data_IF_313777181207
#
_entry.id   IF_313777181207
#
_cell.length_a   1.000
_cell.length_b   1.000
_cell.length_c   1.000
_cell.angle_alpha   90.00
_cell.angle_beta   90.00
_cell.angle_gamma   90.00
#
_symmetry.space_group_name_H-M   'P 1'
#
loop_
_entity.id
_entity.type
_entity.pdbx_description
1 polymer ?
#
# COMPACT_ATOMS: atom_id res chain seq x y z
N UNK A 1 -18.92 -12.66 -13.95
CA UNK A 1 -18.48 -11.43 -13.27
C UNK A 1 -18.12 -10.26 -13.98
N UNK A 2 -18.23 -9.48 -13.48
CA UNK A 2 -18.39 -7.79 -14.07
C UNK A 2 -17.37 -7.07 -13.34
N UNK A 3 -17.01 -5.77 -14.66
CA UNK A 3 -15.95 -4.79 -13.93
C UNK A 3 -16.06 -4.44 -12.69
N UNK A 4 -15.24 -4.04 -12.09
CA UNK A 4 -15.33 -3.37 -10.60
C UNK A 4 -14.87 -1.71 -10.32
N UNK A 5 -15.64 -1.28 -11.58
CA UNK A 5 -15.39 -0.15 -12.18
C UNK A 5 -15.59 1.14 -10.72
N UNK A 6 -16.88 0.50 -10.19
CA UNK A 6 -17.86 1.37 -9.09
C UNK A 6 -17.47 1.32 -8.33
N UNK A 7 -15.98 0.30 -7.41
CA UNK A 7 -15.40 0.21 -6.37
C UNK A 7 -14.62 0.88 -6.66
N UNK A 8 -13.58 1.23 -7.78
CA UNK A 8 -12.73 1.85 -8.43
C UNK A 8 -13.00 3.10 -8.28
N UNK A 9 -13.57 3.78 -8.80
CA UNK A 9 -13.79 5.02 -8.61
C UNK A 9 -14.22 5.65 -7.28
N UNK A 10 -15.28 4.72 -6.15
CA UNK A 10 -15.35 5.01 -5.07
C UNK A 10 -14.12 5.28 -4.31
N UNK A 11 -13.72 4.04 -3.89
CA UNK A 11 -12.07 4.08 -3.42
C UNK A 11 -11.16 5.33 -4.20
N UNK A 12 -11.38 5.27 -5.28
CA UNK A 12 -9.81 6.00 -5.78
C UNK A 12 -10.44 7.49 -5.57
N UNK A 13 -11.53 8.18 -5.14
CA UNK A 13 -11.95 9.49 -4.40
C UNK A 13 -11.69 9.82 -2.87
N UNK A 14 -11.14 8.67 -2.38
CA UNK A 14 -10.45 8.42 -0.90
C UNK A 14 -8.70 8.53 -0.95
N UNK A 15 -8.15 8.22 -2.25
CA UNK A 15 -7.20 7.85 -2.09
C UNK A 15 -6.59 6.67 -2.27
N UNK A 16 -8.11 5.59 -2.25
CA UNK A 16 -7.39 4.44 -2.17
C UNK A 16 -7.16 3.46 -3.34
N UNK A 17 -6.79 2.03 -3.30
CA UNK A 17 -6.94 1.50 -4.15
C UNK A 17 -7.89 0.32 -4.14
N UNK A 18 -8.39 -0.62 -5.25
CA UNK A 18 -8.59 -2.26 -4.52
C UNK A 18 -7.42 -2.86 -4.21
N UNK A 19 -7.44 -3.07 -2.63
CA UNK A 19 -6.57 -3.91 -2.34
C UNK A 19 -6.23 -5.11 -3.15
N UNK A 20 -4.89 -6.07 -3.53
CA UNK A 20 -4.89 -7.11 -3.87
C UNK A 20 -5.40 -8.45 -3.05
N UNK A 21 -5.84 -9.32 -3.27
CA UNK A 21 -6.34 -10.58 -2.48
C UNK A 21 -7.34 -9.90 -1.58
N UNK A 22 -7.98 -8.98 -1.54
CA UNK A 22 -9.21 -8.53 -0.96
C UNK A 22 -10.26 -9.74 -1.72
N UNK A 23 -11.24 -10.00 -0.37
CA UNK A 23 -12.73 -10.22 -1.29
C UNK A 23 -14.25 -9.37 -1.13
N UNK A 24 -14.83 -9.51 -2.39
CA UNK A 24 -16.07 -9.26 -2.09
C UNK A 24 -16.35 -8.84 -0.97
N UNK A 25 -16.74 -9.52 0.21
CA UNK A 25 -17.00 -8.79 1.20
C UNK A 25 -16.28 -7.53 2.18
N UNK A 26 -15.24 -8.00 1.67
CA UNK A 26 -14.52 -7.02 2.93
C UNK A 26 -14.46 -5.14 1.40
N UNK A 27 -14.32 -5.92 0.10
CA UNK A 27 -14.43 -4.83 -0.83
C UNK A 27 -15.87 -3.90 -0.39
N UNK A 28 -16.62 -4.72 -0.28
CA UNK A 28 -18.33 -4.00 0.06
C UNK A 28 -18.30 -3.54 1.43
N UNK A 29 -17.56 -3.87 2.18
CA UNK A 29 -17.73 -3.10 3.83
C UNK A 29 -16.56 -1.65 3.39
N UNK A 30 -15.43 -1.89 2.76
CA UNK A 30 -15.18 -0.51 2.86
C UNK A 30 -16.12 0.42 2.20
N UNK A 31 -16.51 0.25 1.08
CA UNK A 31 -17.65 1.05 -0.08
C UNK A 31 -18.44 1.60 1.44
N UNK A 32 -19.09 0.39 1.99
CA UNK A 32 -20.36 1.16 3.00
C UNK A 32 -19.54 2.12 4.02
N UNK A 33 -18.38 1.86 3.99
CA UNK A 33 -17.87 2.86 5.61
C UNK A 33 -17.24 4.41 4.40
N UNK A 34 -17.12 4.10 3.45
CA UNK A 34 -16.66 5.33 2.35
C UNK A 34 -18.28 6.22 2.22
N UNK A 35 -19.28 5.51 1.99
CA UNK A 35 -20.56 6.36 1.30
C UNK A 35 -21.40 6.46 2.84
N UNK A 36 -21.07 5.59 3.81
CA UNK A 36 -21.75 6.54 5.21
C UNK A 36 -20.99 7.94 5.71
N UNK A 37 -19.50 7.92 5.73
CA UNK A 37 -18.68 8.92 5.57
C UNK A 37 -18.74 9.11 7.51
N UNK A 38 -18.61 8.03 8.34
CA UNK A 38 -18.77 8.85 9.49
C UNK A 38 -17.71 9.35 9.88
N UNK A 39 -17.73 9.77 11.19
CA UNK A 39 -16.54 10.70 11.65
C UNK A 39 -15.24 9.90 11.94
N UNK A 40 -15.53 8.73 12.57
CA UNK A 40 -14.31 7.85 12.90
C UNK A 40 -14.03 6.68 11.42
N UNK A 41 -14.04 7.40 10.14
CA UNK A 41 -13.87 6.73 8.94
C UNK A 41 -12.13 5.98 8.51
N UNK A 42 -11.41 6.87 9.13
CA UNK A 42 -10.33 6.23 9.08
C UNK A 42 -9.94 5.27 9.88
N UNK A 43 -10.43 4.87 11.26
CA UNK A 43 -10.40 3.75 12.10
C UNK A 43 -10.87 2.50 11.95
N UNK A 44 -12.28 3.00 11.02
CA UNK A 44 -13.13 1.94 10.60
C UNK A 44 -12.14 1.33 9.44
N UNK A 45 -11.87 2.04 8.46
CA UNK A 45 -11.69 1.66 7.14
C UNK A 45 -10.34 0.80 7.66
N UNK A 46 -9.25 1.49 8.34
CA UNK A 46 -7.96 0.75 9.22
C UNK A 46 -7.97 -0.80 9.80
N UNK A 47 -9.72 -0.79 10.65
CA UNK A 47 -10.17 -2.13 10.89
C UNK A 47 -10.32 -3.16 9.59
N UNK A 48 -10.89 -2.59 8.76
CA UNK A 48 -11.07 -3.71 7.49
C UNK A 48 -10.12 -4.02 6.98
N UNK A 49 -9.25 -3.34 6.85
CA UNK A 49 -7.96 -3.33 6.01
C UNK A 49 -6.93 -4.01 7.12
N UNK A 50 -6.52 -4.43 7.70
CA UNK A 50 -6.27 -5.00 8.88
C UNK A 50 -6.52 -6.59 8.89
N UNK A 51 -7.84 -7.05 8.36
CA UNK A 51 -8.13 -8.32 8.20
C UNK A 51 -7.57 -9.08 6.77
N UNK A 52 -7.02 -7.87 6.10
CA UNK A 52 -6.70 -8.45 4.65
C UNK A 52 -5.03 -7.92 4.87
N UNK A 53 -4.79 -7.20 5.46
CA UNK A 53 -3.20 -7.48 6.11
C UNK A 53 -2.88 -7.87 7.24
N UNK A 54 -3.34 -8.98 7.11
CA UNK A 54 -2.68 -10.07 8.84
C UNK A 54 -1.18 -10.20 8.57
N UNK A 55 -1.18 -10.17 9.91
CA UNK A 55 0.34 -10.96 10.41
C UNK A 55 0.84 -11.98 9.39
N UNK A 56 -0.31 -12.85 9.28
CA UNK A 56 0.47 -14.64 8.57
C UNK A 56 0.34 -13.92 7.19
N UNK A 57 -0.41 -12.80 5.98
CA UNK A 57 -0.97 -12.65 5.03
C UNK A 57 0.61 -11.98 4.53
N UNK A 58 1.14 -10.64 5.53
CA UNK A 58 2.37 -10.20 5.50
C UNK A 58 3.67 -10.70 5.58
N UNK A 59 3.54 -11.76 6.26
CA UNK A 59 4.85 -12.82 6.24
C UNK A 59 4.91 -13.55 5.39
N UNK A 60 3.80 -13.86 4.81
CA UNK A 60 3.83 -14.57 3.57
C UNK A 60 4.40 -13.82 1.86
N UNK A 61 3.56 -12.59 2.32
CA UNK A 61 4.47 -11.30 1.19
C UNK A 61 5.81 -11.16 1.17
N UNK A 62 6.48 -11.39 2.74
CA UNK A 62 8.06 -10.65 2.80
C UNK A 62 8.56 -11.85 2.06
N UNK A 63 8.15 -13.00 2.81
CA UNK A 63 9.46 -14.56 2.52
C UNK A 63 8.71 -14.61 0.87
N UNK A 64 7.66 -14.88 0.38
CA UNK A 64 7.61 -15.61 -0.70
C UNK A 64 7.41 -14.68 -1.82
N UNK A 65 6.96 -13.34 -1.66
CA UNK A 65 6.50 -12.05 -3.05
C UNK A 65 7.76 -11.62 -3.08
N UNK A 66 8.09 -10.48 -1.67
CA UNK A 66 8.38 -9.63 -2.09
C UNK A 66 10.23 -9.82 -2.20
N UNK A 67 10.30 -10.97 -1.57
CA UNK A 67 12.05 -11.25 -1.95
C UNK A 67 12.25 -12.33 -3.04
N UNK A 68 11.51 -12.30 -3.59
CA UNK A 68 11.67 -13.41 -4.93
C UNK A 68 10.89 -12.57 -6.32
N UNK A 69 10.10 -11.47 -5.93
CA UNK A 69 9.77 -10.89 -7.50
C UNK A 69 10.87 -9.77 -7.70
N UNK A 70 11.22 -9.65 -9.43
CA UNK A 70 12.32 -8.71 -9.82
C UNK A 70 11.90 -7.61 -9.47
N UNK A 71 13.41 -6.93 -9.15
CA UNK A 71 12.98 -5.68 -8.52
C UNK A 71 11.92 -5.53 -7.64
N UNK A 72 11.46 -5.42 -7.06
CA UNK A 72 10.56 -5.75 -5.86
C UNK A 72 11.96 -6.63 -4.68
N UNK A 73 12.11 -6.82 -5.48
CA UNK A 73 13.46 -8.10 -4.22
C UNK A 73 14.04 -6.99 -3.77
N UNK A 74 14.48 -5.78 -4.52
CA UNK A 74 15.71 -4.83 -3.94
C UNK A 74 15.39 -3.96 -3.19
N UNK A 75 14.35 -4.31 -2.61
CA UNK A 75 13.77 -3.30 -1.77
C UNK A 75 13.25 -4.13 -0.76
N UNK A 76 13.38 -5.49 -0.34
CA UNK A 76 12.51 -6.48 0.21
C UNK A 76 12.59 -6.01 2.18
N UNK A 77 13.94 -5.96 2.11
CA UNK A 77 14.29 -5.87 3.58
C UNK A 77 13.94 -4.27 4.16
N UNK A 78 13.61 -3.42 3.29
CA UNK A 78 12.65 -1.79 3.68
C UNK A 78 11.82 -1.97 3.83
N UNK A 79 10.89 -2.83 3.15
CA UNK A 79 9.21 -3.28 2.98
C UNK A 79 9.37 -4.25 4.21
N UNK A 80 10.48 -5.15 4.54
CA UNK A 80 10.03 -5.91 5.86
C UNK A 80 10.23 -4.92 7.14
N UNK A 81 11.11 -4.15 7.18
CA UNK A 81 11.49 -2.65 8.05
C UNK A 81 10.47 -2.24 8.34
N UNK A 82 9.11 -1.79 7.05
CA UNK A 82 8.61 -1.01 7.46
C UNK A 82 6.87 -1.70 8.02
N UNK A 83 6.78 -2.70 7.37
CA UNK A 83 5.89 -3.50 8.26
C UNK A 83 6.42 -4.09 9.57
N UNK A 84 7.11 -3.90 10.01
CA UNK A 84 8.27 -4.45 11.77
C UNK A 84 7.28 -2.92 12.21
N UNK A 85 7.70 -1.82 11.81
CA UNK A 85 7.42 -0.32 12.35
C UNK A 85 5.77 -0.21 12.78
N UNK A 86 5.30 -0.82 11.16
CA UNK A 86 4.03 -0.54 11.41
C UNK A 86 3.08 -1.44 12.50
N UNK A 87 3.76 -2.59 12.41
CA UNK A 87 3.29 -3.40 13.84
C UNK A 87 3.74 -2.90 15.11
N UNK A 88 4.70 -2.32 15.51
CA UNK A 88 5.28 -2.02 16.16
C UNK A 88 4.05 0.02 16.92
N UNK A 89 3.75 -0.16 15.70
CA UNK A 89 2.96 1.49 15.67
C UNK A 89 3.81 2.79 15.48
N UNK A 90 4.77 2.31 14.67
CA UNK A 90 5.82 3.70 14.58
C UNK A 90 5.49 3.59 12.97
N UNK A 91 4.25 4.17 12.70
CA UNK A 91 3.98 4.66 12.10
C UNK A 91 4.61 5.33 10.48
N UNK A 92 4.96 6.59 11.48
CA UNK A 92 5.52 7.71 10.36
C UNK A 92 6.68 6.66 9.55
N UNK A 93 7.85 6.28 10.52
CA UNK A 93 8.50 5.45 9.92
C UNK A 93 8.10 4.26 8.79
N UNK A 94 7.16 3.48 9.11
CA UNK A 94 6.43 2.54 8.25
C UNK A 94 5.64 3.08 7.05
N UNK A 95 5.50 4.25 6.97
CA UNK A 95 4.83 5.28 5.47
C UNK A 95 6.22 5.36 4.58
N UNK A 96 7.22 6.35 5.76
CA UNK A 96 8.00 7.09 4.83
C UNK A 96 9.06 5.70 4.29
N UNK A 97 9.12 5.22 4.91
CA UNK A 97 9.99 3.93 4.45
C UNK A 97 9.58 3.51 2.90
N UNK A 98 8.23 3.41 2.47
CA UNK A 98 7.70 2.80 1.88
C UNK A 98 7.48 3.53 0.22
N UNK A 99 7.52 4.68 0.45
CA UNK A 99 8.03 5.96 -0.40
C UNK A 99 8.46 5.48 -1.17
N UNK A 100 10.28 5.84 -0.89
CA UNK A 100 11.10 5.74 -1.99
C UNK A 100 11.42 4.09 -2.32
N UNK A 101 10.26 3.09 -1.76
CA UNK A 101 10.15 1.81 -2.42
C UNK A 101 9.80 1.94 -3.48
N UNK A 102 8.58 2.55 -3.35
CA UNK A 102 7.28 2.46 -4.58
C UNK A 102 7.75 3.85 -5.41
N UNK A 103 8.59 4.61 -5.41
CA UNK A 103 9.28 4.90 -6.48
C UNK A 103 10.47 4.38 -7.21
N UNK A 104 11.05 4.12 -5.88
CA UNK A 104 12.31 3.22 -6.97
C UNK A 104 12.09 1.48 -7.73
N UNK A 105 11.09 0.98 -7.01
CA UNK A 105 10.38 -0.03 -8.16
C UNK A 105 9.63 0.40 -9.06
N UNK A 106 8.68 1.46 -9.62
CA UNK A 106 8.58 2.02 -10.96
C UNK A 106 9.52 2.34 -11.73
N UNK A 107 10.68 3.25 -11.51
CA UNK A 107 11.45 3.04 -12.09
C UNK A 107 12.00 2.32 -12.53
N UNK A 108 12.57 1.04 -11.53
CA UNK A 108 13.17 0.24 -12.39
C UNK A 108 12.23 -0.54 -13.21
N UNK A 109 10.95 -0.89 -13.52
CA UNK A 109 10.53 -1.53 -13.51
C UNK A 109 9.99 -0.71 -15.20
N UNK A 110 10.16 0.41 -15.47
CA UNK A 110 9.38 1.48 -16.36
C UNK A 110 10.99 0.85 -17.41
N UNK A 111 11.72 1.26 -16.73
CA UNK A 111 12.95 0.89 -17.50
C UNK A 111 13.38 -0.74 -18.20
N UNK A 112 13.10 -1.79 -17.29
CA UNK A 112 12.90 -3.27 -17.87
C UNK A 112 11.55 -3.04 -19.20
N UNK A 113 10.57 -2.11 -18.84
CA UNK A 113 8.95 -2.39 -20.18
C UNK A 113 10.11 -1.52 -21.21
N UNK A 114 11.11 -0.84 -21.07
CA UNK A 114 11.30 0.11 -22.26
C UNK A 114 11.07 1.27 -22.30
N UNK A 115 10.14 2.11 -21.40
CA UNK A 115 10.18 3.25 -20.90
C UNK A 115 11.15 3.83 -20.89
N UNK A 116 11.34 5.03 -22.00
CA UNK A 116 12.45 5.81 -21.39
C UNK A 116 12.71 6.71 -20.04
N UNK A 117 14.29 6.52 -20.08
CA UNK A 117 15.12 7.15 -18.71
C UNK A 117 14.70 8.63 -18.68
N UNK A 118 14.39 9.28 -19.68
CA UNK A 118 14.00 10.58 -20.04
C UNK A 118 12.70 11.20 -19.33
N UNK A 119 11.67 10.50 -18.78
CA UNK A 119 10.44 10.70 -18.47
C UNK A 119 10.46 11.12 -17.14
N UNK A 120 9.75 12.17 -16.70
CA UNK A 120 9.89 12.02 -15.56
C UNK A 120 8.81 10.92 -14.65
N UNK A 121 9.12 10.78 -13.49
CA UNK A 121 8.63 9.92 -12.94
C UNK A 121 7.08 9.65 -12.80
N UNK A 122 6.20 10.95 -12.66
CA UNK A 122 4.78 10.98 -13.00
C UNK A 122 4.63 10.15 -14.57
N UNK A 123 5.34 10.64 -15.23
CA UNK A 123 5.30 9.83 -16.59
C UNK A 123 5.45 8.67 -17.05
N UNK A 124 6.36 7.91 -16.12
CA UNK A 124 7.02 6.92 -15.64
C UNK A 124 5.45 5.79 -15.05
N UNK A 125 4.94 6.51 -14.15
CA UNK A 125 4.01 6.06 -13.73
C UNK A 125 2.97 5.33 -14.21
N UNK A 126 2.70 6.35 -15.32
CA UNK A 126 1.27 6.66 -16.45
C UNK A 126 1.84 5.49 -17.55
N UNK A 127 3.08 5.62 -18.12
CA UNK A 127 3.59 4.87 -18.96
C UNK A 127 3.70 3.11 -18.19
N UNK A 128 3.45 3.00 -17.39
CA UNK A 128 4.13 1.27 -16.62
C UNK A 128 2.58 0.83 -16.58
N UNK A 129 1.68 1.30 -15.60
CA UNK A 129 0.63 1.06 -15.56
C UNK A 129 -0.30 0.85 -16.70
N UNK A 130 -0.18 2.00 -17.79
CA UNK A 130 -0.35 2.00 -19.12
C UNK A 130 -0.30 0.34 -20.25
N UNK A 131 0.66 0.18 -19.69
CA UNK A 131 1.01 -0.92 -20.47
C UNK A 131 0.77 -2.34 -19.66
N UNK A 132 0.50 -2.37 -18.73
CA UNK A 132 0.04 -3.32 -17.41
C UNK A 132 -1.22 -3.42 -18.35
N UNK A 133 -2.36 -2.32 -17.87
CA UNK A 133 -3.50 -2.37 -18.65
C UNK A 133 -3.61 -2.74 -20.16
N UNK A 134 -2.87 -2.45 -21.22
CA UNK A 134 -3.05 -2.70 -22.57
C UNK A 134 -2.84 -4.80 -22.64
N UNK A 135 -1.48 -5.10 -21.86
CA UNK A 135 -1.23 -6.38 -21.78
C UNK A 135 -2.71 -7.16 -21.37
N UNK A 136 -3.19 -6.67 -19.96
CA UNK A 136 -4.54 -7.13 -19.55
C UNK A 136 -5.62 -7.15 -20.72
N UNK A 137 -5.62 -6.77 -21.46
CA UNK A 137 -6.39 -6.30 -22.15
C UNK A 137 -6.59 -6.86 -23.86
N UNK A 138 -4.85 -6.70 -24.14
CA UNK A 138 -4.61 -8.05 -25.37
C UNK A 138 -4.74 -9.38 -24.95
N UNK A 139 -4.71 -9.91 -23.45
CA UNK A 139 -4.48 -11.79 -22.97
C UNK A 139 -5.71 -11.75 -22.60
N UNK A 140 -6.63 -11.23 -22.06
CA UNK A 140 -7.83 -11.10 -22.03
C UNK A 140 -8.24 -12.53 -20.80
N UNK A 141 -7.34 -13.04 -19.99
CA UNK A 141 -7.12 -14.35 -19.33
C UNK A 141 -7.73 -13.78 -17.83
N UNK A 142 -8.70 -15.02 -17.89
CA UNK A 142 -9.51 -14.99 -16.25
C UNK A 142 -10.47 -13.75 -16.39
N UNK A 143 -10.74 -12.82 -15.19
CA UNK A 143 -11.48 -11.92 -14.66
C UNK A 143 -10.37 -10.35 -14.89
N UNK A 144 -10.40 -10.17 -16.38
CA UNK A 144 -9.66 -9.11 -16.76
C UNK A 144 -10.39 -7.93 -16.71
N UNK A 145 -11.41 -7.83 -16.32
CA UNK A 145 -11.73 -6.79 -16.68
C UNK A 145 -12.18 -5.90 -14.76
N UNK A 146 -12.17 -7.00 -13.95
CA UNK A 146 -11.72 -6.63 -12.30
C UNK A 146 -10.14 -6.06 -12.55
N UNK A 147 -9.32 -7.35 -13.07
CA UNK A 147 -7.64 -6.68 -13.52
C UNK A 147 -7.41 -5.63 -13.51
N UNK A 148 -8.35 -4.83 -14.71
CA UNK A 148 -8.04 -3.42 -15.42
C UNK A 148 -9.03 -2.59 -14.09
N UNK A 149 -10.02 -2.82 -13.64
CA UNK A 149 -10.52 -2.00 -13.08
C UNK A 149 -8.82 -1.41 -11.81
N UNK A 150 -8.65 -2.64 -10.82
CA UNK A 150 -7.74 -2.25 -10.16
C UNK A 150 -6.52 -1.58 -10.69
N UNK A 151 -6.09 -1.81 -11.56
CA UNK A 151 -4.93 -1.15 -12.67
C UNK A 151 -5.67 0.52 -12.65
N UNK A 152 -6.97 0.74 -13.50
CA UNK A 152 -7.37 2.05 -13.24
C UNK A 152 -6.99 2.67 -12.03
N UNK A 153 -7.30 1.97 -10.76
CA UNK A 153 -7.64 2.46 -9.37
C UNK A 153 -5.78 2.43 -8.99
N UNK A 154 -5.06 1.87 -9.04
CA UNK A 154 -3.83 2.53 -9.02
C UNK A 154 -2.96 3.66 -9.19
N UNK A 155 -3.49 3.11 -10.95
CA UNK A 155 -3.15 4.76 -11.37
C UNK A 155 -3.45 6.07 -10.99
N UNK A 156 -4.94 5.84 -10.80
CA UNK A 156 -5.68 7.31 -10.15
C UNK A 156 -5.01 7.40 -9.02
N UNK A 157 -4.65 6.21 -7.86
CA UNK A 157 -3.28 6.59 -6.81
C UNK A 157 -2.18 7.57 -7.06
N UNK A 158 -1.72 6.71 -7.79
CA UNK A 158 -0.24 7.49 -7.80
C UNK A 158 -0.19 9.02 -8.62
N UNK A 159 -1.13 9.38 -9.78
CA UNK A 159 -1.56 10.38 -10.27
C UNK A 159 -1.72 11.71 -9.38
N UNK A 160 -2.89 11.17 -8.73
CA UNK A 160 -3.65 12.15 -8.04
C UNK A 160 -3.47 12.82 -6.59
N UNK A 161 -2.99 11.58 -5.83
CA UNK A 161 -2.40 11.51 -4.51
C UNK A 161 -0.93 10.96 -4.43
N UNK A 162 -0.31 10.16 -4.49
CA UNK A 162 0.80 9.80 -4.11
C UNK A 162 1.92 10.76 -4.65
N UNK A 163 1.81 11.60 -6.28
CA UNK A 163 2.95 11.67 -6.78
C UNK A 163 2.16 13.25 -7.07
N UNK A 164 0.88 14.16 -6.40
CA UNK A 164 0.53 14.99 -6.52
C UNK A 164 1.26 16.35 -5.50
N UNK A 165 1.70 17.63 -6.14
CA UNK A 165 2.36 18.78 -4.76
C UNK A 165 1.47 18.73 -3.72
N UNK A 166 2.32 19.08 -2.97
CA UNK A 166 2.05 19.05 -1.96
C UNK A 166 1.04 19.69 -0.80
N UNK A 167 0.88 21.15 -2.17
CA UNK A 167 0.32 22.05 -1.70
C UNK A 167 -1.71 21.80 -2.44
N UNK A 168 -1.25 20.90 -3.17
CA UNK A 168 -2.63 20.62 -4.28
C UNK A 168 -3.16 19.16 -3.49
N UNK A 169 -2.50 18.65 -2.48
CA UNK A 169 -2.90 17.24 -2.01
C UNK A 169 -4.35 17.65 -1.69
N UNK A 170 -5.28 16.60 -1.86
CA UNK A 170 -6.82 16.95 -1.50
C UNK A 170 -7.21 16.21 -0.06
N UNK A 171 -6.75 15.68 0.26
CA UNK A 171 -6.80 14.30 1.50
C UNK A 171 -7.09 15.02 2.69
N UNK A 172 -7.00 15.37 3.71
CA UNK A 172 -6.82 14.87 5.06
C UNK A 172 -5.28 14.05 5.48
N UNK A 173 -5.38 12.96 5.64
CA UNK A 173 -4.87 12.01 5.69
C UNK A 173 -3.03 12.04 5.27
N UNK A 174 -3.44 13.44 4.61
CA UNK A 174 -1.52 13.71 4.20
C UNK A 174 -0.83 12.28 3.75
N UNK A 175 -1.27 11.39 2.58
CA UNK A 175 -0.32 10.23 2.32
C UNK A 175 -0.23 10.41 0.64
N UNK A 176 1.00 11.48 0.89
CA UNK A 176 1.38 12.00 -0.53
C UNK A 176 3.10 11.74 0.12
N UNK A 177 3.93 11.65 -0.95
CA UNK A 177 5.54 11.33 -1.19
C UNK A 177 6.21 12.68 -1.32
N UNK A 178 5.90 13.76 -1.75
CA UNK A 178 6.47 14.84 -1.80
C UNK A 178 6.28 15.55 -0.64
N UNK A 179 5.21 15.84 0.47
CA UNK A 179 4.56 16.68 1.46
C UNK A 179 5.34 15.67 2.58
N UNK A 180 5.37 14.28 2.59
CA UNK A 180 6.40 13.67 3.65
C UNK A 180 7.97 13.79 3.47
N UNK A 181 8.31 13.51 1.92
CA UNK A 181 9.73 13.42 1.84
C UNK A 181 10.18 14.62 1.92
N UNK A 182 9.93 16.11 1.87
CA UNK A 182 10.08 17.26 1.87
C UNK A 182 9.80 17.77 2.94
N UNK A 183 9.00 17.41 4.18
CA UNK A 183 8.63 17.95 5.41
C UNK A 183 7.76 18.56 5.63
N UNK A 184 6.73 18.66 4.00
CA UNK A 184 5.33 19.96 4.21
C UNK A 184 4.78 19.43 4.78
N UNK A 185 4.70 18.12 5.96
CA UNK A 185 4.15 17.32 6.85
C UNK A 185 4.26 17.33 8.24
N UNK A 186 3.91 17.24 9.09
CA UNK A 186 4.24 17.40 10.20
C UNK A 186 3.77 15.90 10.95
N UNK A 187 4.01 15.64 12.68
CA UNK A 187 3.39 14.44 12.80
C UNK A 187 1.77 13.99 12.82
N UNK A 188 1.34 14.96 13.31
CA UNK A 188 -0.33 15.00 13.41
C UNK A 188 -0.54 15.03 11.85
N UNK A 189 0.41 14.97 10.82
CA UNK A 189 -0.66 14.76 9.68
C UNK A 189 -0.65 13.45 8.70
N UNK A 190 0.55 12.55 9.01
CA UNK A 190 0.27 11.63 7.70
C UNK A 190 0.82 10.22 9.01
N UNK A 191 0.92 10.26 10.00
CA UNK A 191 1.26 9.17 10.96
C UNK A 191 0.31 8.16 11.34
N UNK A 192 -1.32 7.94 10.73
CA UNK A 192 -1.76 7.09 10.56
C UNK A 192 -1.94 5.54 9.72
N UNK A 193 -2.62 4.99 10.77
CA UNK A 193 -2.25 3.11 10.01
C UNK A 193 -2.71 2.94 8.83
N UNK A 194 -4.10 4.18 8.19
CA UNK A 194 -4.85 4.20 7.03
C UNK A 194 -3.76 4.35 5.78
N UNK A 195 -2.48 5.18 6.45
CA UNK A 195 -1.58 5.62 5.28
C UNK A 195 -0.59 4.79 4.65
N UNK A 196 0.01 3.51 6.09
CA UNK A 196 0.94 2.49 6.09
C UNK A 196 0.09 1.56 4.90
N UNK A 197 -1.44 1.33 5.09
CA UNK A 197 -2.33 0.24 4.09
C UNK A 197 -2.07 1.11 2.87
N UNK A 198 -2.77 1.96 2.80
CA UNK A 198 -2.78 2.87 1.14
C UNK A 198 -0.92 2.56 0.30
N UNK A 199 -0.13 2.73 0.99
CA UNK A 199 1.71 2.40 0.42
C UNK A 199 1.76 1.06 0.48
N UNK A 200 1.34 0.47 1.71
CA UNK A 200 1.65 -1.09 1.05
C UNK A 200 0.90 -1.91 0.14
N UNK A 201 -0.45 -1.38 -0.21
CA UNK A 201 -1.46 -2.16 -0.92
C UNK A 201 -0.86 -1.54 -2.46
N UNK A 202 0.24 -0.30 -2.94
CA UNK A 202 0.76 0.33 -3.85
C UNK A 202 1.94 -0.66 -4.24
N UNK A 203 2.48 -1.18 -3.41
CA UNK A 203 3.89 -2.11 -2.88
C UNK A 203 2.83 -3.42 -3.62
N UNK A 204 2.24 -3.57 -3.31
CA UNK A 204 1.77 -5.58 -3.59
C UNK A 204 1.18 -4.91 -5.35
N UNK A 205 0.69 -3.95 -5.30
CA UNK A 205 0.08 -3.65 -7.51
C UNK A 205 1.50 -3.65 -7.99
N UNK A 206 2.16 -2.99 -7.83
CA UNK A 206 3.71 -3.33 -8.37
C UNK A 206 4.31 -4.36 -8.26
N UNK A 207 4.56 -5.47 -7.63
CA UNK A 207 4.36 -7.02 -7.31
C UNK A 207 3.75 -7.82 -8.26
N UNK A 208 2.37 -7.10 -8.13
CA UNK A 208 1.47 -8.13 -9.46
C UNK A 208 1.57 -7.26 -10.78
N UNK A 209 2.19 -6.04 -11.11
CA UNK A 209 2.73 -5.61 -12.31
C UNK A 209 3.34 -6.52 -12.74
N UNK A 210 4.38 -6.54 -11.77
CA UNK A 210 5.76 -6.90 -12.13
C UNK A 210 5.38 -8.74 -12.65
N UNK A 211 4.89 -9.16 -12.04
CA UNK A 211 4.97 -11.14 -12.44
C UNK A 211 4.07 -11.21 -12.25
N UNK A 212 2.54 -10.55 -12.76
CA UNK A 212 1.19 -11.05 -13.21
C UNK A 212 0.94 -12.72 -12.07
N UNK A 213 1.31 -13.23 -11.17
CA UNK A 213 0.65 -13.90 -9.88
C UNK A 213 -0.15 -13.40 -9.31
N UNK A 214 -1.84 -13.77 -9.80
CA UNK A 214 -3.08 -12.70 -8.86
C UNK A 214 -3.81 -13.76 -7.60
N UNK A 215 -2.62 -14.77 -7.40
CA UNK A 215 -2.89 -15.62 -6.20
C UNK A 215 -1.96 -15.43 -5.57
N UNK A 216 -2.54 -14.72 -3.84
CA UNK A 216 -1.85 -14.87 -2.55
C UNK A 216 -0.78 -15.75 -2.40
N UNK A 217 0.51 -15.56 -2.00
CA UNK A 217 1.29 -16.73 -1.45
C UNK A 217 1.27 -17.66 -0.41
N UNK A 218 0.89 -18.83 -0.61
CA UNK A 218 0.73 -19.55 0.23
C UNK A 218 1.91 -19.47 1.56
N UNK A 219 1.27 -19.68 2.90
CA UNK A 219 2.03 -20.07 3.85
C UNK A 219 3.39 -21.09 3.86
N UNK A 220 4.24 -21.11 4.37
CA UNK A 220 5.15 -21.61 4.31
C UNK A 220 6.10 -21.59 5.71
N UNK A 221 6.65 -22.49 6.05
CA UNK A 221 7.38 -22.65 7.20
C UNK A 221 8.10 -21.58 8.01
N UNK A 222 9.00 -21.10 6.79
CA UNK A 222 9.69 -19.52 7.51
C UNK A 222 8.57 -18.13 7.66
N UNK A 223 7.65 -18.04 6.46
CA UNK A 223 6.58 -17.19 6.55
C UNK A 223 5.46 -17.37 7.90
N UNK A 224 5.64 -18.53 8.60
CA UNK A 224 4.78 -19.19 9.88
C UNK A 224 5.58 -18.86 10.82
N UNK A 225 6.84 -18.77 10.84
CA UNK A 225 7.83 -18.20 11.79
C UNK A 225 7.67 -16.78 12.26
N UNK A 226 8.04 -16.11 10.57
CA UNK A 226 7.95 -14.41 10.56
C UNK A 226 6.51 -14.09 11.50
N UNK A 227 5.13 -14.57 11.09
CA UNK A 227 4.30 -14.68 11.63
C UNK A 227 3.84 -14.74 12.91
N UNK A 228 5.07 -15.73 13.38
CA UNK A 228 4.83 -15.86 14.94
C UNK A 228 5.99 -14.36 15.66
N UNK A 229 6.85 -13.79 14.98
CA UNK A 229 7.36 -12.75 15.25
C UNK A 229 6.67 -11.35 15.48
N UNK A 230 6.01 -11.55 14.03
CA UNK A 230 4.99 -9.87 13.78
C UNK A 230 3.99 -10.61 14.89
N UNK A 231 3.46 -11.18 15.59
CA UNK A 231 2.16 -11.21 16.97
C UNK A 231 3.09 -10.99 18.15
N UNK A 232 4.17 -11.70 18.37
CA UNK A 232 4.84 -10.83 19.13
C UNK A 232 4.97 -9.70 19.41
N UNK A 233 5.50 -9.02 18.28
CA UNK A 233 5.65 -7.57 18.37
C UNK A 233 4.55 -6.31 18.79
N UNK A 234 3.71 -7.49 18.03
CA UNK A 234 2.34 -6.66 18.32
C UNK A 234 1.62 -6.51 19.85
N UNK A 235 1.55 -7.67 19.99
CA UNK A 235 1.86 -7.93 21.78
C UNK A 235 2.19 -6.68 22.76
N UNK A 236 3.84 -6.73 22.02
CA UNK A 236 4.15 -5.70 23.01
C UNK A 236 4.29 -4.26 22.76
N UNK A 237 3.40 -4.00 21.58
CA UNK A 237 3.25 -2.64 20.71
C UNK A 237 2.48 -1.60 22.42
N UNK A 238 1.26 -2.24 22.71
CA UNK A 238 0.30 -1.41 23.63
C UNK A 238 1.26 -0.96 25.13
N UNK A 239 2.27 -1.88 25.41
CA UNK A 239 3.10 -1.10 26.23
C UNK A 239 4.39 -1.01 26.31
N UNK A 240 4.63 -1.15 25.22
CA UNK A 240 6.62 -0.61 24.96
C UNK A 240 5.98 0.72 24.69
N UNK A 241 4.98 1.40 23.59
CA UNK A 241 4.51 2.54 23.39
C UNK A 241 4.58 3.79 24.30
N UNK A 242 3.68 3.87 25.64
CA UNK A 242 3.02 4.36 26.10
C UNK A 242 4.23 4.54 27.58
N UNK A 243 4.86 3.72 27.66
CA UNK A 243 6.33 3.93 28.52
C UNK A 243 6.91 4.67 28.06
N UNK A 244 7.45 4.31 26.51
CA UNK A 244 8.52 4.92 25.68
C UNK A 244 8.12 6.71 25.17
N UNK A 245 6.65 6.80 24.79
CA UNK A 245 6.25 8.55 25.28
C UNK A 245 7.01 8.52 26.19
N UNK A 246 6.15 7.94 27.39
CA UNK A 246 5.90 8.93 28.33
C UNK A 246 7.75 8.97 29.07
N UNK A 247 8.29 8.33 28.64
CA UNK A 247 9.70 8.31 28.58
C UNK A 247 10.90 9.86 27.93
N UNK A 248 10.03 9.96 26.45
CA UNK A 248 10.72 10.78 25.59
C UNK A 248 10.25 11.68 25.86
N UNK A 249 9.04 11.88 26.06
CA UNK A 249 8.04 13.14 26.15
C UNK A 249 7.45 13.66 27.88
N UNK A 250 7.70 13.24 28.15
CA UNK A 250 7.42 13.55 30.19
C UNK A 250 5.70 13.14 30.25
N UNK A 251 5.12 12.91 31.60
CA UNK A 251 4.36 12.30 31.91
C UNK A 251 2.82 13.74 31.52
N UNK A 252 2.13 13.73 30.82
CA UNK A 252 1.02 14.52 30.07
C UNK A 252 1.12 14.50 28.78
N UNK A 253 1.78 13.76 27.66
CA UNK A 253 1.89 13.64 26.43
C UNK A 253 1.07 12.57 26.09
#
# INVERSE_FOLDING_TARGET
>A
MGSLDSYAEELGRHGLMIPPFSNMGMLGELIEILRQAPADMDEKLTVVLSQIYTPGHLAAMVVSRYAHTKVVNLYAETISEAIEAHLLGLNHVAVAGLMPVIEGVVVKLSLQHGISAKKKTKQKFVALVGCAIERTNTVKTGDFQEVESMLTAFLNFLKNYFWEESSSYPLPDKTNRHGILHGAYSDADYGYSINFYKTLTAVDMLCWISEFQPFQPKPTPDSQALAAYYLMIMNLRPRAKVDARRLIFGPGA
#
